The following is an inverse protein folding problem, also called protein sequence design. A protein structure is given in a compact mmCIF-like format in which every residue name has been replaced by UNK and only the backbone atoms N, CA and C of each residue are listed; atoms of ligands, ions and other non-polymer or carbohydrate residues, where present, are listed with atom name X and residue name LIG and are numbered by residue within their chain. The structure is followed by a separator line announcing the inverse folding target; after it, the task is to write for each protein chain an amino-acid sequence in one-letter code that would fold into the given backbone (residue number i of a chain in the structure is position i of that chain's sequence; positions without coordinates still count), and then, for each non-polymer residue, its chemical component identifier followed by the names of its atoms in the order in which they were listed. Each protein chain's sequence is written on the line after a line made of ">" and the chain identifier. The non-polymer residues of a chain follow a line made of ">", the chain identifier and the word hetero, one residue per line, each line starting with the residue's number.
data_IF_821300366450
#
_entry.id   IF_821300366450
#
_cell.length_a   1.000
_cell.length_b   1.000
_cell.length_c   1.000
_cell.angle_alpha   90.00
_cell.angle_beta   90.00
_cell.angle_gamma   90.00
#
_symmetry.space_group_name_H-M   'P 1'
#
loop_
_entity.id
_entity.type
_entity.pdbx_description
1 polymer ?
#
# COMPACT_ATOMS: atom_id res chain seq x y z
N UNK A 1 16.80 -9.03 11.15
CA UNK A 1 16.36 -9.98 12.30
C UNK A 1 16.08 -11.11 10.94
N UNK A 2 15.97 -12.78 11.53
CA UNK A 2 15.85 -13.83 10.77
C UNK A 2 14.95 -13.89 9.95
N UNK A 3 14.12 -13.17 11.08
CA UNK A 3 12.43 -13.57 10.40
C UNK A 3 11.90 -12.43 9.36
N UNK A 4 12.40 -11.56 9.63
CA UNK A 4 12.74 -9.88 9.09
C UNK A 4 12.64 -10.42 7.86
N UNK A 5 13.77 -10.91 7.31
CA UNK A 5 14.67 -11.11 5.94
C UNK A 5 14.08 -12.05 5.18
N UNK A 6 12.96 -13.21 5.95
CA UNK A 6 12.15 -14.07 5.37
C UNK A 6 10.83 -13.39 4.62
N UNK A 7 10.26 -12.20 5.79
CA UNK A 7 8.87 -11.50 5.32
C UNK A 7 9.17 -10.40 4.01
N UNK A 8 10.69 -9.84 3.79
CA UNK A 8 10.92 -9.03 2.85
C UNK A 8 10.88 -9.73 1.33
N UNK A 9 11.68 -11.03 1.60
CA UNK A 9 11.82 -11.45 0.76
C UNK A 9 10.46 -12.38 0.52
N UNK A 10 9.37 -12.36 0.78
CA UNK A 10 8.09 -13.32 0.19
C UNK A 10 8.16 -14.58 0.64
N UNK A 11 9.19 -14.94 1.63
CA UNK A 11 9.12 -16.40 1.97
C UNK A 11 8.27 -16.37 3.84
N UNK A 12 8.09 -17.89 3.43
CA UNK A 12 6.80 -18.00 5.15
C UNK A 12 8.14 -17.76 6.46
N UNK A 13 7.52 -16.85 7.10
CA UNK A 13 8.30 -16.36 8.02
C UNK A 13 7.11 -16.44 9.29
N UNK A 14 7.28 -16.24 10.44
CA UNK A 14 6.80 -16.40 11.68
C UNK A 14 6.50 -14.73 12.12
N UNK A 15 4.69 -14.62 12.16
CA UNK A 15 4.73 -13.24 11.92
C UNK A 15 4.53 -12.62 13.39
N UNK A 16 4.24 -13.43 14.70
CA UNK A 16 4.65 -13.56 15.99
C UNK A 16 5.07 -13.26 16.89
N UNK A 17 6.59 -13.04 16.20
CA UNK A 17 8.03 -12.81 16.98
C UNK A 17 8.29 -11.55 17.51
N UNK A 18 8.39 -11.46 19.02
CA UNK A 18 8.02 -10.34 19.30
C UNK A 18 8.85 -8.95 19.01
N UNK A 19 9.60 -9.23 18.08
CA UNK A 19 10.44 -8.15 17.55
C UNK A 19 9.23 -7.46 16.30
N UNK A 20 9.00 -8.37 15.90
CA UNK A 20 8.26 -7.93 14.07
C UNK A 20 7.08 -7.12 15.03
N UNK A 21 6.45 -8.21 15.94
CA UNK A 21 5.26 -7.39 16.73
C UNK A 21 5.50 -6.07 17.44
N UNK A 22 6.12 -5.74 18.15
CA UNK A 22 6.29 -4.75 18.77
C UNK A 22 6.19 -3.10 17.43
N UNK A 23 7.22 -3.79 16.82
CA UNK A 23 7.49 -2.70 15.67
C UNK A 23 6.05 -2.07 15.05
N UNK A 24 5.14 -3.41 14.64
CA UNK A 24 3.62 -3.31 14.35
C UNK A 24 3.05 -2.47 15.12
N UNK A 25 2.98 -2.51 16.29
CA UNK A 25 2.09 -2.29 17.75
C UNK A 25 2.39 -0.45 17.11
N UNK A 26 3.73 -0.39 17.92
CA UNK A 26 3.87 0.76 17.54
C UNK A 26 3.94 1.80 15.97
N UNK A 27 3.93 1.12 14.75
CA UNK A 27 3.13 1.98 14.13
C UNK A 27 1.31 1.93 13.92
N UNK A 28 0.74 1.09 14.40
CA UNK A 28 -0.19 1.38 14.90
C UNK A 28 -0.97 2.15 15.66
N UNK A 29 -0.11 2.59 16.74
CA UNK A 29 -0.32 3.92 17.38
C UNK A 29 -0.50 4.83 16.92
N UNK A 30 1.33 5.35 16.44
CA UNK A 30 1.16 6.35 15.65
C UNK A 30 0.12 6.62 14.23
N UNK A 31 -0.52 5.62 13.77
CA UNK A 31 -1.32 5.78 12.74
C UNK A 31 -3.01 6.14 13.66
N UNK A 32 -3.19 5.45 15.06
CA UNK A 32 -4.39 6.19 15.71
C UNK A 32 -4.05 7.42 16.07
N UNK A 33 -2.80 8.17 16.03
CA UNK A 33 -2.42 9.44 16.56
C UNK A 33 -2.57 10.47 15.42
N UNK A 34 -1.89 10.35 14.07
CA UNK A 34 -2.15 10.48 13.28
C UNK A 34 -3.71 11.06 12.70
N UNK A 35 -4.39 9.91 12.80
CA UNK A 35 -5.63 9.88 12.91
C UNK A 35 -6.82 10.80 13.51
N UNK A 36 -6.26 11.69 14.75
CA UNK A 36 -6.57 12.65 15.73
C UNK A 36 -6.01 13.72 15.76
N UNK A 37 -4.42 13.48 14.73
CA UNK A 37 -4.03 14.57 14.83
C UNK A 37 -4.43 16.07 13.74
N UNK A 38 -4.57 17.46 13.67
CA UNK A 38 -5.15 18.27 12.90
C UNK A 38 -4.41 18.29 11.85
N UNK A 39 -4.95 18.59 10.26
CA UNK A 39 -3.84 18.52 9.70
C UNK A 39 -2.87 19.14 9.32
N UNK A 40 -2.53 20.87 9.82
CA UNK A 40 -2.18 21.72 9.99
C UNK A 40 -1.04 21.69 10.96
N UNK A 41 -1.23 20.87 12.36
CA UNK A 41 -0.11 20.21 13.30
C UNK A 41 1.21 20.14 12.58
N UNK A 42 2.01 21.03 13.72
CA UNK A 42 3.87 20.49 13.23
C UNK A 42 3.56 18.77 13.87
N UNK A 43 2.93 18.41 14.51
CA UNK A 43 2.63 17.13 15.56
C UNK A 43 2.52 15.86 13.97
N UNK A 44 1.59 16.18 13.23
CA UNK A 44 1.36 15.61 12.45
C UNK A 44 2.56 15.28 11.56
N UNK A 45 3.37 16.10 10.94
CA UNK A 45 4.62 16.09 10.34
C UNK A 45 5.85 14.75 11.22
N UNK A 46 6.01 15.01 12.30
CA UNK A 46 6.43 14.49 13.13
C UNK A 46 6.01 12.32 13.30
N UNK A 47 4.56 12.32 12.85
CA UNK A 47 4.26 11.02 13.11
C UNK A 47 4.76 10.98 11.69
N UNK A 48 3.89 11.37 10.58
CA UNK A 48 4.07 10.98 8.74
C UNK A 48 6.25 10.74 9.10
N UNK A 49 7.17 11.45 9.82
CA UNK A 49 8.27 11.28 9.53
C UNK A 49 8.57 10.00 10.67
N UNK A 50 8.08 9.54 11.48
CA UNK A 50 8.52 8.41 11.83
C UNK A 50 7.94 7.09 11.35
N UNK A 51 6.73 7.23 10.89
CA UNK A 51 5.99 6.04 10.19
C UNK A 51 6.62 5.66 8.82
N UNK A 52 7.04 6.99 8.02
CA UNK A 52 8.16 6.75 6.56
C UNK A 52 9.22 7.77 6.67
N UNK A 53 10.31 6.85 7.59
CA UNK A 53 11.59 7.62 7.81
C UNK A 53 12.33 8.01 6.40
N UNK A 54 11.83 7.49 5.41
CA UNK A 54 12.82 7.51 4.33
C UNK A 54 11.78 8.38 2.97
N UNK A 55 10.47 9.03 3.80
CA UNK A 55 9.65 9.73 2.85
C UNK A 55 10.27 11.00 1.93
N UNK A 56 10.34 11.06 0.52
CA UNK A 56 10.55 12.35 -0.27
C UNK A 56 10.08 13.78 0.53
N UNK A 57 10.58 14.58 0.14
CA UNK A 57 9.78 15.89 0.45
C UNK A 57 8.39 15.91 -0.66
N UNK A 58 7.44 16.74 -0.54
CA UNK A 58 6.06 16.78 -1.07
C UNK A 58 5.14 15.60 -1.14
N UNK A 59 5.65 14.02 -0.25
CA UNK A 59 4.59 13.53 -0.06
C UNK A 59 3.75 14.39 0.92
N UNK A 60 2.42 13.81 0.88
CA UNK A 60 0.80 14.72 1.62
C UNK A 60 0.18 13.21 1.51
N UNK A 61 -0.22 13.19 3.16
CA UNK A 61 -1.09 12.09 3.80
C UNK A 61 -2.28 12.93 4.10
N UNK A 62 -3.25 13.02 3.72
CA UNK A 62 -4.74 12.87 4.18
C UNK A 62 -5.38 12.49 5.58
N UNK A 63 -4.75 11.34 5.22
CA UNK A 63 -5.32 10.56 6.34
C UNK A 63 -7.21 10.56 7.14
N UNK A 64 -7.10 9.75 7.74
CA UNK A 64 -6.39 8.68 9.00
C UNK A 64 -5.84 7.56 7.89
N UNK A 65 -4.76 7.52 8.21
CA UNK A 65 -4.39 6.01 7.41
C UNK A 65 -3.92 4.60 8.34
N UNK A 66 -3.44 3.65 8.05
CA UNK A 66 -3.33 2.77 8.64
C UNK A 66 -2.05 1.72 8.09
N UNK A 67 -1.29 1.75 8.76
CA UNK A 67 0.04 0.77 8.01
C UNK A 67 0.81 -0.32 9.26
N UNK A 68 0.85 -1.35 8.81
CA UNK A 68 1.53 -2.32 9.55
C UNK A 68 3.00 -2.00 10.00
N UNK A 69 3.98 -1.43 9.34
CA UNK A 69 5.17 -1.21 9.74
C UNK A 69 5.53 0.06 9.57
N UNK A 70 5.12 0.64 7.91
CA UNK A 70 5.69 1.96 7.20
C UNK A 70 6.73 1.98 6.91
N UNK A 71 8.00 1.25 7.42
CA UNK A 71 8.80 1.26 7.32
C UNK A 71 9.35 0.52 6.00
N UNK A 72 8.38 -0.24 5.18
CA UNK A 72 8.51 -0.92 4.18
C UNK A 72 7.74 -0.66 3.10
N UNK A 73 7.23 0.75 3.65
CA UNK A 73 6.38 1.94 2.03
C UNK A 73 7.48 2.67 1.71
N UNK A 74 7.84 2.57 0.17
CA UNK A 74 8.80 3.68 -0.20
C UNK A 74 8.04 4.38 -1.50
N UNK A 75 7.93 6.02 -1.06
CA UNK A 75 7.48 7.12 -2.08
C UNK A 75 8.56 7.55 -2.77
N UNK A 76 7.82 7.94 -4.05
CA UNK A 76 8.41 9.08 -4.46
C UNK A 76 8.03 10.35 -4.61
N UNK A 77 8.64 11.68 -4.94
CA UNK A 77 8.24 12.86 -5.08
C UNK A 77 6.65 12.98 -5.31
N UNK A 78 6.19 13.96 -4.53
CA UNK A 78 4.81 14.44 -4.88
C UNK A 78 3.79 13.54 -5.03
N UNK A 79 3.77 12.91 -4.38
CA UNK A 79 2.84 11.65 -3.61
C UNK A 79 1.58 12.15 -3.01
N UNK A 80 0.43 11.93 -3.21
CA UNK A 80 -0.89 12.24 -2.94
C UNK A 80 -1.67 11.36 -2.38
N UNK A 81 -1.36 11.12 -0.86
CA UNK A 81 -2.51 9.98 -0.46
C UNK A 81 -3.68 10.52 0.69
N UNK A 82 -4.91 10.40 -0.12
CA UNK A 82 -6.11 10.64 0.54
C UNK A 82 -6.53 9.75 1.31
N UNK A 83 -8.05 10.09 2.67
CA UNK A 83 -8.23 9.51 3.80
C UNK A 83 -8.76 8.47 3.54
N UNK A 84 -8.26 7.24 4.55
CA UNK A 84 -8.49 6.41 5.08
C UNK A 84 -7.89 4.85 3.91
N UNK A 85 -6.71 5.74 3.74
CA UNK A 85 -5.46 4.61 3.25
C UNK A 85 -5.07 3.57 4.12
N UNK A 86 -4.99 2.31 3.56
CA UNK A 86 -4.47 0.76 4.04
C UNK A 86 -3.50 0.56 3.41
N UNK A 87 -2.10 0.29 4.05
CA UNK A 87 -0.61 -0.67 3.51
C UNK A 87 -0.55 -1.35 4.30
N UNK A 88 -0.50 -2.66 4.38
CA UNK A 88 -0.29 -3.99 4.67
C UNK A 88 1.40 -4.09 4.14
N UNK A 89 2.36 -3.41 4.84
CA UNK A 89 3.57 -3.54 4.09
C UNK A 89 4.50 -4.75 4.74
N UNK A 90 4.20 -6.00 5.00
CA UNK A 90 5.03 -6.85 5.11
C UNK A 90 5.88 -7.35 4.06
N UNK A 91 5.74 -7.21 2.93
CA UNK A 91 6.90 -6.71 1.87
C UNK A 91 6.38 -4.98 1.29
N UNK A 92 7.65 -4.75 0.40
CA UNK A 92 7.69 -3.57 -0.16
C UNK A 92 6.61 -2.95 -0.75
N UNK A 93 6.53 -1.55 -0.64
CA UNK A 93 5.01 -1.12 -1.13
C UNK A 93 6.26 0.08 -2.11
N UNK A 94 6.43 0.27 -3.41
CA UNK A 94 6.82 1.43 -3.92
C UNK A 94 5.36 2.32 -4.67
N UNK A 95 5.18 2.95 -4.25
CA UNK A 95 4.44 4.35 -4.91
C UNK A 95 5.29 5.04 -5.43
N UNK A 96 5.53 5.28 -6.84
CA UNK A 96 6.55 5.87 -7.95
C UNK A 96 5.98 7.64 -7.74
N UNK A 97 6.36 8.44 -8.11
CA UNK A 97 6.65 9.90 -7.86
C UNK A 97 5.25 10.57 -8.86
N UNK A 98 4.63 11.68 -8.57
CA UNK A 98 3.57 12.12 -9.05
C UNK A 98 2.26 11.13 -8.61
N UNK A 99 2.07 10.37 -8.08
CA UNK A 99 1.30 9.34 -7.87
C UNK A 99 0.23 10.08 -7.11
N UNK A 100 -1.17 9.64 -7.41
CA UNK A 100 -2.57 10.17 -6.69
C UNK A 100 -3.36 9.11 -5.92
N UNK A 101 -3.13 9.23 -5.31
CA UNK A 101 -4.04 8.09 -4.16
C UNK A 101 -5.60 8.64 -3.78
N UNK A 102 -6.80 7.98 -4.30
CA UNK A 102 -7.91 7.97 -4.00
C UNK A 102 -8.39 7.55 -2.44
N UNK A 103 -9.41 8.05 -1.93
CA UNK A 103 -9.74 7.53 -0.44
C UNK A 103 -10.47 6.27 0.07
N UNK A 104 -10.30 5.41 0.84
CA UNK A 104 -10.24 3.58 0.74
C UNK A 104 -9.18 2.89 -0.17
N UNK A 105 -8.33 3.27 -0.66
CA UNK A 105 -7.05 2.67 -1.09
C UNK A 105 -6.87 1.79 -0.01
N UNK A 106 -6.33 0.57 -0.99
CA UNK A 106 -5.60 -0.65 0.28
C UNK A 106 -4.51 -1.22 -1.14
N UNK A 107 -3.26 -1.34 -0.05
CA UNK A 107 -2.15 -1.61 -0.70
C UNK A 107 -1.71 -3.70 0.55
N UNK A 108 -2.01 -4.10 -0.27
CA UNK A 108 -1.99 -5.37 0.89
C UNK A 108 -1.15 -6.54 0.22
N UNK A 109 0.27 -6.50 0.93
CA UNK A 109 1.40 -7.37 0.27
C UNK A 109 1.31 -8.78 0.92
N UNK A 110 0.43 -8.82 2.82
CA UNK A 110 0.77 -10.26 3.03
C UNK A 110 -0.29 -11.24 2.11
N UNK A 111 0.23 -12.54 2.47
CA UNK A 111 -0.73 -13.56 1.66
C UNK A 111 -0.49 -14.79 2.75
N UNK A 112 -1.48 -15.47 3.00
CA UNK A 112 -1.56 -16.61 3.94
C UNK A 112 -1.81 -17.58 3.31
N UNK A 113 -1.22 -19.30 3.38
CA UNK A 113 -1.65 -20.44 2.89
C UNK A 113 -2.78 -21.00 2.61
N UNK A 114 -3.01 -21.31 1.25
CA UNK A 114 -4.50 -21.32 1.31
C UNK A 114 -5.22 -22.50 1.79
N UNK A 115 -3.91 -24.10 2.34
CA UNK A 115 -4.46 -24.93 3.13
C UNK A 115 -4.89 -24.31 4.28
N UNK A 116 -6.27 -24.60 5.23
CA UNK A 116 -6.19 -24.28 6.55
C UNK A 116 -5.48 -25.29 7.36
N UNK A 117 -5.04 -26.02 7.41
CA UNK A 117 -4.17 -26.35 8.36
C UNK A 117 -2.34 -26.02 8.54
N UNK A 118 -2.55 -25.24 6.85
CA UNK A 118 -1.12 -24.48 6.69
C UNK A 118 -1.07 -23.00 7.31
N UNK A 119 -2.43 -22.56 7.31
CA UNK A 119 -2.64 -20.93 7.96
C UNK A 119 -3.18 -21.08 9.23
N UNK A 120 -3.63 -21.58 9.70
CA UNK A 120 -4.56 -21.79 11.40
C UNK A 120 -3.28 -21.53 12.08
N UNK A 121 -3.24 -21.44 13.46
CA UNK A 121 -2.19 -20.92 14.79
C UNK A 121 -1.82 -22.70 14.80
N UNK A 122 -0.38 -22.55 14.95
CA UNK A 122 -0.23 -23.82 15.79
C UNK A 122 0.96 -23.36 17.35
N UNK A 123 1.19 -24.64 17.42
CA UNK A 123 1.26 -24.31 19.14
C UNK A 123 2.62 -25.42 18.62
N UNK A 124 3.78 -24.38 19.50
CA UNK A 124 5.52 -24.67 19.47
C UNK A 124 5.37 -25.76 20.62
N UNK A 125 6.16 -26.13 21.42
CA UNK A 125 6.73 -27.04 22.14
C UNK A 125 6.92 -26.55 23.87
N UNK A 126 6.60 -25.10 23.70
CA UNK A 126 6.63 -24.66 24.78
C UNK A 126 5.58 -23.78 25.06
N UNK A 127 4.30 -24.44 24.09
CA UNK A 127 3.24 -23.68 24.67
C UNK A 127 2.55 -22.30 23.84
N UNK A 128 3.67 -22.01 23.23
CA UNK A 128 3.07 -20.94 23.39
C UNK A 128 2.47 -20.52 21.86
N UNK A 129 1.55 -20.05 20.99
CA UNK A 129 1.17 -19.91 19.65
C UNK A 129 1.91 -19.24 18.32
N UNK A 130 1.84 -19.58 17.38
CA UNK A 130 1.89 -19.09 16.15
C UNK A 130 1.50 -19.01 14.65
N UNK A 131 1.64 -18.51 14.03
CA UNK A 131 1.31 -18.54 12.40
C UNK A 131 2.34 -18.29 11.25
N UNK A 132 2.07 -18.64 10.07
CA UNK A 132 2.99 -18.52 9.00
C UNK A 132 2.40 -17.91 7.97
N UNK A 133 2.57 -16.80 7.47
CA UNK A 133 2.32 -15.91 6.66
C UNK A 133 3.17 -16.18 5.31
N UNK A 134 3.27 -15.21 4.22
CA UNK A 134 4.56 -15.04 3.27
C UNK A 134 3.71 -13.18 3.03
N UNK A 135 4.79 -12.88 2.15
CA UNK A 135 3.76 -11.85 0.87
C UNK A 135 4.49 -11.82 -0.89
N UNK A 136 4.35 -10.79 -0.68
CA UNK A 136 4.91 -10.65 -2.26
C UNK A 136 4.88 -8.92 -2.77
N UNK A 137 5.88 -8.21 -2.71
CA UNK A 137 6.29 -6.87 -2.91
C UNK A 137 5.17 -6.21 -4.16
N UNK A 138 4.57 -5.18 -4.13
CA UNK A 138 4.01 -4.30 -5.08
C UNK A 138 4.06 -3.31 -5.28
N UNK A 139 4.19 -2.75 -6.63
CA UNK A 139 4.33 -1.45 -7.37
C UNK A 139 3.49 -0.99 -7.92
N UNK A 140 3.43 0.51 -7.49
CA UNK A 140 2.89 1.49 -8.45
C UNK A 140 3.82 2.68 -9.05
N UNK A 141 4.26 2.36 -10.50
CA UNK A 141 5.32 3.52 -10.93
C UNK A 141 4.47 4.57 -11.18
N UNK A 142 5.29 5.91 -11.23
CA UNK A 142 5.34 6.92 -11.97
C UNK A 142 3.92 7.77 -12.42
N UNK A 143 3.21 8.80 -11.67
CA UNK A 143 2.30 9.31 -12.55
C UNK A 143 0.94 8.50 -12.48
N UNK A 144 0.90 7.32 -12.18
CA UNK A 144 -0.24 6.39 -11.56
C UNK A 144 -1.56 7.30 -11.17
N UNK A 145 -2.97 7.47 -11.50
CA UNK A 145 -3.92 7.54 -10.57
C UNK A 145 -4.81 6.66 -10.22
N UNK A 146 -4.44 6.49 -8.89
CA UNK A 146 -6.04 5.24 -8.46
C UNK A 146 -6.93 6.29 -8.12
N UNK A 147 -8.32 5.72 -8.22
CA UNK A 147 -9.35 6.58 -7.76
C UNK A 147 -9.88 5.74 -6.60
N UNK A 148 -11.28 5.97 -5.91
CA UNK A 148 -11.57 5.73 -4.38
C UNK A 148 -11.85 4.57 -4.75
N UNK A 149 -11.51 3.96 -3.22
CA UNK A 149 -11.95 2.28 -2.87
C UNK A 149 -11.20 1.50 -3.92
N UNK A 150 -9.82 1.39 -4.40
CA UNK A 150 -8.79 0.49 -5.14
C UNK A 150 -8.15 -0.37 -4.07
N UNK A 151 -8.52 -1.45 -4.40
CA UNK A 151 -7.49 -2.83 -3.89
C UNK A 151 -6.30 -3.35 -4.35
N UNK A 152 -4.71 -2.84 -4.41
CA UNK A 152 -3.92 -3.41 -5.09
C UNK A 152 -3.51 -4.94 -4.05
N UNK A 153 -3.64 -5.61 -4.63
CA UNK A 153 -2.76 -6.90 -3.98
C UNK A 153 -1.30 -7.19 -4.29
N UNK A 154 -0.61 -8.01 -3.10
CA UNK A 154 0.68 -8.68 -3.58
C UNK A 154 0.98 -8.96 -4.74
N UNK A 155 2.34 -8.44 -5.37
CA UNK A 155 3.29 -9.02 -6.41
C UNK A 155 2.82 -8.44 -7.80
N UNK A 156 1.69 -7.10 -7.82
CA UNK A 156 1.00 -6.93 -9.06
C UNK A 156 2.13 -5.05 -9.08
N UNK A 157 2.58 -5.14 -10.54
CA UNK A 157 2.98 -3.69 -10.80
C UNK A 157 1.60 -3.34 -11.38
N UNK A 158 1.67 -1.54 -11.45
CA UNK A 158 0.80 -0.70 -11.85
C UNK A 158 1.70 0.23 -13.05
N UNK A 159 2.18 0.17 -14.11
CA UNK A 159 2.91 0.56 -15.46
C UNK A 159 2.53 1.85 -14.95
N UNK A 160 3.42 3.11 -15.46
CA UNK A 160 3.45 4.48 -15.09
C UNK A 160 2.43 4.87 -15.88
N UNK A 161 2.06 6.14 -15.88
CA UNK A 161 0.95 6.69 -16.63
C UNK A 161 -0.41 6.41 -16.97
N UNK A 162 -0.60 5.59 -15.68
CA UNK A 162 -2.04 4.80 -15.71
C UNK A 162 -3.22 4.93 -15.15
N UNK A 163 -4.59 5.37 -15.51
CA UNK A 163 -5.25 5.19 -14.21
C UNK A 163 -6.46 3.87 -14.00
N UNK A 164 -6.49 3.99 -12.50
CA UNK A 164 -7.04 2.55 -11.66
C UNK A 164 -8.63 3.42 -11.23
N UNK A 165 -9.98 2.90 -12.12
CA UNK A 165 -11.14 3.36 -12.10
C UNK A 165 -11.45 3.22 -10.37
N UNK A 166 -12.23 3.68 -9.84
CA UNK A 166 -13.30 3.19 -8.53
C UNK A 166 -13.19 1.80 -8.35
N UNK A 167 -13.49 1.30 -7.42
CA UNK A 167 -13.72 -0.03 -7.06
C UNK A 167 -13.18 -0.88 -7.19
N UNK A 168 -12.14 -1.02 -8.27
CA UNK A 168 -11.07 -1.89 -8.76
C UNK A 168 -10.43 -3.08 -7.46
N UNK A 169 -10.15 -4.23 -8.01
CA UNK A 169 -9.17 -5.15 -7.01
C UNK A 169 -8.49 -5.04 -8.30
N UNK A 170 -7.22 -5.01 -8.31
CA UNK A 170 -5.91 -5.05 -9.31
C UNK A 170 -4.80 -6.46 -8.77
N UNK A 171 -5.33 -7.39 -9.08
CA UNK A 171 -4.76 -8.95 -8.61
C UNK A 171 -3.78 -9.13 -10.23
N UNK A 172 -3.39 -8.41 -11.16
CA UNK A 172 -2.45 -8.80 -11.62
C UNK A 172 -2.04 -7.36 -12.18
N UNK A 173 -0.92 -7.59 -12.99
CA UNK A 173 -0.37 -6.48 -13.53
C UNK A 173 -0.79 -5.35 -14.65
N UNK A 174 -0.38 -4.21 -14.62
CA UNK A 174 -1.66 -3.66 -15.76
C UNK A 174 0.28 -2.90 -16.37
N UNK A 175 -0.27 -2.93 -17.93
CA UNK A 175 0.82 -2.06 -18.56
C UNK A 175 0.50 -0.69 -18.55
N UNK A 176 1.90 -0.06 -18.81
CA UNK A 176 2.02 1.30 -18.68
C UNK A 176 0.54 2.41 -19.20
N UNK A 177 0.42 3.18 -19.80
CA UNK A 177 -0.53 4.15 -19.97
C UNK A 177 -1.84 3.42 -20.52
N UNK A 178 -2.64 3.07 -19.34
CA UNK A 178 -3.55 2.41 -19.20
C UNK A 178 -4.68 2.91 -18.15
N UNK A 179 -6.04 3.03 -18.82
CA UNK A 179 -7.67 2.85 -18.14
C UNK A 179 -7.36 1.52 -18.05
N UNK A 180 -7.88 1.57 -16.65
CA UNK A 180 -8.14 -0.17 -16.49
C UNK A 180 -9.39 0.20 -15.03
N UNK A 181 -10.01 -0.69 -15.16
CA UNK A 181 -10.88 -0.97 -14.40
C UNK A 181 -11.79 -2.09 -13.87
N UNK A 182 -12.97 -2.11 -12.51
CA UNK A 182 -13.28 -3.40 -12.26
C UNK A 182 -13.03 -4.46 -11.36
N UNK A 183 -13.61 -5.37 -11.13
CA UNK A 183 -13.00 -6.41 -9.56
C UNK A 183 -13.92 -8.01 -10.69
N UNK A 184 -12.98 -8.42 -11.19
CA UNK A 184 -10.87 -8.33 -11.03
C UNK A 184 -10.68 -7.16 -12.34
N UNK A 185 -9.89 -6.44 -11.90
CA UNK A 185 -9.46 -4.70 -12.43
C UNK A 185 -9.00 -5.44 -14.00
N UNK A 186 -9.24 -4.86 -15.18
CA UNK A 186 -8.98 -5.17 -16.68
C UNK A 186 -8.84 -3.68 -17.08
N UNK A 187 -7.68 -3.98 -17.92
CA UNK A 187 -7.16 -2.60 -18.91
C UNK A 187 -8.76 -2.89 -20.01
N UNK A 188 -9.30 -1.07 -19.88
CA UNK A 188 -10.13 -1.07 -20.96
C UNK A 188 -9.49 -0.82 -22.25
N UNK A 189 -8.50 0.40 -22.34
CA UNK A 189 -7.95 0.72 -23.14
C UNK A 189 -6.67 1.47 -22.85
N UNK A 190 -5.54 1.50 -23.75
CA UNK A 190 -4.32 2.75 -23.68
C UNK A 190 -4.71 4.14 -23.22
N UNK A 191 -4.40 4.95 -22.98
CA UNK A 191 -4.32 6.48 -22.60
C UNK A 191 -3.66 7.07 -23.70
N UNK A 192 -4.72 8.02 -24.35
CA UNK A 192 -3.61 8.63 -25.23
C UNK A 192 -3.85 10.12 -25.35
N UNK A 193 -3.21 10.69 -26.29
CA UNK A 193 -3.38 12.08 -26.48
C UNK A 193 -4.63 12.54 -26.47
N UNK A 194 -5.87 11.90 -27.05
CA UNK A 194 -7.35 11.81 -27.53
C UNK A 194 -7.83 12.49 -26.39
N UNK A 195 -6.99 12.33 -24.92
CA UNK A 195 -8.11 11.98 -23.49
C UNK A 195 -7.40 13.50 -23.05
N UNK A 196 -6.84 14.32 -23.62
CA UNK A 196 -6.28 15.38 -22.93
C UNK A 196 -7.41 16.43 -22.67
N UNK A 197 -7.68 16.86 -21.94
CA UNK A 197 -9.27 17.91 -21.31
C UNK A 197 -8.79 19.09 -22.36
N UNK A 198 -8.06 19.76 -23.04
CA UNK A 198 -7.47 20.49 -23.61
C UNK A 198 -8.76 20.80 -25.25
N UNK A 199 -9.20 19.05 -25.78
CA UNK A 199 -10.12 18.85 -26.64
C UNK A 199 -11.69 18.78 -26.13
N UNK A 200 -11.37 19.20 -24.45
CA UNK A 200 -13.28 19.23 -24.02
C UNK A 200 -13.41 20.41 -23.52
N UNK A 201 -13.81 20.99 -24.70
CA UNK A 201 -14.37 22.52 -24.84
C UNK A 201 -16.05 22.64 -24.20
N UNK A 202 -16.12 21.51 -23.66
CA UNK A 202 -17.14 22.07 -22.80
C UNK A 202 -16.58 21.91 -20.72
N UNK A 203 -15.43 21.64 -21.23
CA UNK A 203 -15.07 22.04 -19.64
C UNK A 203 -13.97 23.28 -18.89
N UNK A 204 -14.73 24.16 -20.26
CA UNK A 204 -14.24 25.58 -20.53
C UNK A 204 -15.15 26.46 -20.65
#
# INVERSE_FOLDING_TARGET
>A
MEEEKKMLAGKLYDATIPELDARRVTAHALCQELGQTPEKSPRRQEIQDALFPDKPQGLFVQGPAFVDYGTHTHFGKDVYLNANLTILDTCDVVIGDNCMIGPNASFVTPMHPLLSRERNLKTRPDGSQYDQEYGKPLTVEANCWLASNVTVTGGVTIGHDSVIGAGSVVTRNIPANSLAVGNPCRVIRTITEEDSVELKKELY
#
